data_IF_735570784410
#
_entry.id   IF_735570784410
#
_cell.length_a   1.000
_cell.length_b   1.000
_cell.length_c   1.000
_cell.angle_alpha   90.00
_cell.angle_beta   90.00
_cell.angle_gamma   90.00
#
_symmetry.space_group_name_H-M   'P 1'
#
loop_
_entity.id
_entity.type
_entity.pdbx_description
1 polymer ?
#
# COMPACT_ATOMS: atom_id res chain seq x y z
N UNK A 1 25.99 58.00 26.55
CA UNK A 1 25.95 57.33 25.04
C UNK A 1 26.54 56.39 24.94
N UNK A 2 26.13 55.01 24.94
CA UNK A 2 24.53 54.80 24.57
C UNK A 2 24.06 53.97 25.14
N UNK A 3 22.42 53.74 25.07
CA UNK A 3 21.69 52.46 24.86
C UNK A 3 22.08 51.51 24.21
N UNK A 4 20.96 50.44 24.31
CA UNK A 4 20.68 49.51 23.39
C UNK A 4 22.05 47.88 23.68
N UNK A 5 20.89 46.84 23.75
CA UNK A 5 19.37 46.44 23.48
C UNK A 5 19.27 45.42 24.63
N UNK A 6 18.18 45.50 25.02
CA UNK A 6 17.32 44.71 26.08
C UNK A 6 16.65 43.53 25.12
N UNK A 7 17.79 42.59 24.48
CA UNK A 7 17.34 41.31 23.92
C UNK A 7 16.73 40.55 24.54
N UNK A 8 15.53 40.64 25.14
CA UNK A 8 14.74 39.97 25.82
C UNK A 8 13.48 39.61 25.11
N UNK A 9 13.37 37.99 24.69
CA UNK A 9 12.65 37.20 23.96
C UNK A 9 11.34 37.63 24.38
N UNK A 10 10.60 38.84 23.50
CA UNK A 10 8.79 38.67 23.61
C UNK A 10 7.82 37.62 23.64
N UNK A 11 7.83 36.84 24.73
CA UNK A 11 7.39 35.92 24.90
C UNK A 11 5.86 36.29 24.62
N UNK A 12 5.37 36.47 23.64
CA UNK A 12 3.59 36.99 23.60
C UNK A 12 3.10 35.40 24.08
N UNK A 13 2.41 35.16 25.16
CA UNK A 13 1.81 34.62 25.94
C UNK A 13 0.69 34.27 25.59
N UNK A 14 0.96 34.42 24.50
CA UNK A 14 -1.19 34.01 23.54
C UNK A 14 -1.47 32.69 24.24
N UNK A 15 -2.30 32.46 24.85
CA UNK A 15 -2.72 31.15 25.32
C UNK A 15 -3.57 30.33 24.58
N UNK A 16 -3.48 29.21 24.54
CA UNK A 16 -4.39 28.77 23.25
C UNK A 16 -5.97 28.55 23.62
N UNK A 17 -6.30 28.74 24.48
CA UNK A 17 -7.61 28.69 25.02
C UNK A 17 -8.23 30.56 24.62
N UNK A 18 -7.14 31.57 24.10
CA UNK A 18 -7.81 33.13 23.79
C UNK A 18 -7.67 33.04 22.37
N UNK A 19 -7.71 32.20 21.75
CA UNK A 19 -7.12 31.94 20.16
C UNK A 19 -8.94 32.15 19.08
N UNK A 20 -9.16 32.74 18.41
CA UNK A 20 -10.78 33.03 17.75
C UNK A 20 -11.04 31.14 17.85
N UNK A 21 -12.56 31.63 17.50
CA UNK A 21 -12.84 30.22 17.11
C UNK A 21 -12.44 29.73 15.63
N UNK A 22 -11.92 30.67 14.68
CA UNK A 22 -11.80 30.65 13.42
C UNK A 22 -10.33 29.53 12.90
N UNK A 23 -9.35 29.93 14.13
CA UNK A 23 -8.09 29.57 14.21
C UNK A 23 -8.30 27.98 14.64
N UNK A 24 -9.18 27.69 15.63
CA UNK A 24 -9.32 26.10 16.14
C UNK A 24 -9.87 25.39 14.79
N UNK A 25 -10.95 26.18 14.25
CA UNK A 25 -11.40 24.82 13.06
C UNK A 25 -10.31 24.68 12.38
N UNK A 26 -9.43 25.57 12.31
CA UNK A 26 -7.97 25.09 11.14
C UNK A 26 -7.15 24.32 11.69
N UNK A 27 -7.34 24.05 12.97
CA UNK A 27 -6.72 23.15 14.06
C UNK A 27 -7.25 22.08 13.97
N UNK A 28 -8.45 21.85 14.06
CA UNK A 28 -9.16 20.59 13.92
C UNK A 28 -8.99 20.15 12.11
N UNK A 29 -9.05 20.59 11.49
CA UNK A 29 -9.16 20.57 10.20
C UNK A 29 -7.97 20.37 9.68
N UNK A 30 -6.87 20.43 10.67
CA UNK A 30 -5.26 20.03 9.94
C UNK A 30 -4.95 18.65 10.86
N UNK A 31 -5.81 18.33 11.74
CA UNK A 31 -5.39 17.28 12.51
C UNK A 31 -5.60 16.34 11.78
N UNK A 32 -4.83 15.07 11.56
CA UNK A 32 -4.64 14.09 10.68
C UNK A 32 -5.68 12.70 11.10
N UNK A 33 -5.98 12.54 12.18
CA UNK A 33 -6.46 11.19 12.96
C UNK A 33 -7.40 11.57 13.49
N UNK A 34 -8.28 10.66 13.91
CA UNK A 34 -9.61 10.48 15.03
C UNK A 34 -9.06 10.44 16.28
N UNK A 35 -7.47 10.14 16.28
CA UNK A 35 -7.27 10.20 18.01
C UNK A 35 -6.56 11.51 18.56
N UNK A 36 -6.64 11.70 17.27
CA UNK A 36 -5.95 13.67 17.75
C UNK A 36 -7.02 14.64 17.86
N UNK A 37 -8.32 14.33 17.05
CA UNK A 37 -9.62 15.28 17.51
C UNK A 37 -10.07 14.80 18.16
N UNK A 38 -9.84 13.73 18.96
CA UNK A 38 -10.71 13.35 20.25
C UNK A 38 -10.07 14.05 21.53
N UNK A 39 -8.79 13.67 21.52
CA UNK A 39 -7.56 14.27 22.53
C UNK A 39 -8.00 15.51 22.54
N UNK A 40 -8.04 16.23 21.05
CA UNK A 40 -8.21 17.88 21.13
C UNK A 40 -9.72 18.59 21.84
N UNK A 41 -10.53 17.83 21.05
CA UNK A 41 -12.05 18.09 21.64
C UNK A 41 -12.55 17.79 23.04
N UNK A 42 -11.72 16.95 23.59
CA UNK A 42 -11.86 16.93 24.90
C UNK A 42 -11.28 16.90 25.79
N UNK A 43 -10.27 18.00 25.60
CA UNK A 43 -9.59 18.77 26.19
C UNK A 43 -10.32 20.32 27.21
N UNK A 44 -11.05 20.69 26.53
CA UNK A 44 -12.36 22.01 27.11
C UNK A 44 -13.27 21.94 27.01
N UNK A 45 -13.89 22.76 26.93
CA UNK A 45 -15.29 22.44 26.68
C UNK A 45 -15.69 23.66 25.51
N UNK A 46 -14.76 24.22 25.43
CA UNK A 46 -14.50 25.47 24.22
C UNK A 46 -14.18 24.89 22.98
N UNK A 47 -13.49 24.18 22.72
CA UNK A 47 -12.83 22.98 21.98
C UNK A 47 -13.73 22.21 21.41
N UNK A 48 -14.91 21.43 22.67
CA UNK A 48 -15.92 20.83 22.23
C UNK A 48 -17.01 21.72 21.81
N UNK A 49 -17.35 22.67 22.42
CA UNK A 49 -18.01 23.41 21.28
C UNK A 49 -17.85 24.24 19.70
N UNK A 50 -16.47 23.89 19.70
CA UNK A 50 -16.07 24.41 18.70
C UNK A 50 -16.55 23.02 17.51
N UNK A 51 -15.87 21.80 17.73
CA UNK A 51 -15.96 20.48 17.06
C UNK A 51 -17.15 20.10 16.56
N UNK A 52 -18.37 20.40 17.77
CA UNK A 52 -19.87 20.00 17.57
C UNK A 52 -19.97 20.96 16.65
N UNK A 53 -19.66 22.06 16.20
CA UNK A 53 -20.58 22.89 15.01
C UNK A 53 -19.51 22.28 13.29
N UNK A 54 -18.27 21.71 13.67
CA UNK A 54 -17.41 21.16 12.36
C UNK A 54 -17.49 19.54 12.51
N UNK A 55 -17.91 18.77 13.23
CA UNK A 55 -18.06 17.31 13.24
C UNK A 55 -18.05 16.76 12.15
N UNK A 56 -18.95 17.35 11.10
CA UNK A 56 -19.15 16.25 10.15
C UNK A 56 -18.03 16.80 8.92
N UNK A 57 -18.05 18.01 9.21
CA UNK A 57 -16.29 18.85 7.93
C UNK A 57 -15.21 17.58 8.36
N UNK A 58 -14.92 17.90 9.96
CA UNK A 58 -13.86 17.09 10.27
C UNK A 58 -13.83 15.32 10.33
N UNK A 59 -15.44 14.95 10.15
CA UNK A 59 -14.95 13.47 10.01
C UNK A 59 -14.93 13.44 8.24
N UNK A 60 -15.74 14.04 7.70
CA UNK A 60 -15.38 14.12 6.09
C UNK A 60 -13.99 14.01 5.62
N UNK A 61 -13.01 14.66 6.17
CA UNK A 61 -11.97 15.55 5.96
C UNK A 61 -11.08 14.27 6.48
N UNK A 62 -11.37 14.00 7.51
CA UNK A 62 -10.39 12.48 7.80
C UNK A 62 -10.64 11.48 7.28
N UNK A 63 -12.37 11.17 6.64
CA UNK A 63 -12.25 9.86 5.51
C UNK A 63 -11.06 10.14 4.36
N UNK A 64 -11.48 11.43 3.84
CA UNK A 64 -10.51 11.41 2.29
C UNK A 64 -9.20 11.58 2.52
N UNK A 65 -8.30 11.64 3.88
CA UNK A 65 -7.24 11.61 3.84
C UNK A 65 -6.70 10.17 3.94
N UNK A 66 -7.69 9.25 3.98
CA UNK A 66 -7.39 7.67 3.97
C UNK A 66 -7.86 6.85 2.42
N UNK A 67 -9.39 7.67 2.43
CA UNK A 67 -10.08 7.03 1.03
C UNK A 67 -9.46 8.05 -0.30
N UNK A 68 -8.62 9.13 -0.44
CA UNK A 68 -8.21 9.71 -1.43
C UNK A 68 -6.80 9.27 -1.86
N UNK A 69 -6.13 8.73 -0.81
CA UNK A 69 -4.79 8.21 -1.18
C UNK A 69 -4.30 6.61 -1.85
N UNK A 70 -5.63 5.59 -1.14
CA UNK A 70 -5.88 4.62 -1.72
C UNK A 70 -6.72 4.33 -3.41
N UNK A 71 -7.14 5.40 -3.15
CA UNK A 71 -8.05 5.58 -4.58
C UNK A 71 -7.13 6.27 -5.72
N UNK A 72 -6.46 7.17 -5.25
CA UNK A 72 -5.34 7.48 -6.27
C UNK A 72 -4.23 6.33 -6.66
N UNK A 73 -3.77 5.71 -6.07
CA UNK A 73 -3.23 4.15 -6.02
C UNK A 73 -3.85 3.42 -7.13
N UNK A 74 -5.19 2.75 -6.67
CA UNK A 74 -5.99 2.03 -7.53
C UNK A 74 -6.15 2.38 -9.03
N UNK A 75 -6.39 3.80 -9.11
CA UNK A 75 -6.32 5.09 -10.63
C UNK A 75 -4.62 4.77 -11.28
N UNK A 76 -3.87 4.33 -10.13
CA UNK A 76 -2.35 4.53 -10.80
C UNK A 76 -2.46 3.32 -11.55
N UNK A 77 -2.93 2.30 -11.05
CA UNK A 77 -2.50 0.65 -11.08
C UNK A 77 -3.40 0.15 -12.22
N UNK A 78 -4.51 0.72 -12.43
CA UNK A 78 -5.61 0.59 -13.40
C UNK A 78 -5.28 1.65 -14.86
N UNK A 79 -4.42 2.60 -14.69
CA UNK A 79 -3.72 3.25 -15.44
C UNK A 79 -1.98 2.45 -16.03
N UNK A 80 -1.89 1.35 -15.24
CA UNK A 80 -0.50 1.01 -15.19
C UNK A 80 -0.57 -0.03 -15.58
N UNK A 81 -1.40 -1.32 -15.28
CA UNK A 81 -1.21 -2.35 -15.06
C UNK A 81 -2.37 -3.42 -14.97
N UNK A 82 -3.37 -2.85 -14.18
CA UNK A 82 -4.75 -3.86 -14.46
C UNK A 82 -5.45 -3.97 -15.71
N UNK A 83 -6.52 -4.75 -15.89
CA UNK A 83 -7.26 -5.16 -17.24
C UNK A 83 -8.23 -3.92 -16.97
N UNK A 84 -8.71 -3.52 -18.18
CA UNK A 84 -9.46 -1.98 -17.76
C UNK A 84 -10.98 -2.98 -17.64
N UNK A 85 -11.42 -1.75 -16.77
CA UNK A 85 -13.10 -1.75 -15.87
C UNK A 85 -12.81 -2.62 -15.14
N UNK A 86 -11.46 -2.81 -14.44
CA UNK A 86 -11.25 -3.53 -12.94
C UNK A 86 -11.26 -2.42 -11.83
N UNK A 87 -10.78 -1.42 -12.02
CA UNK A 87 -11.48 -0.42 -10.71
C UNK A 87 -12.58 -0.05 -10.43
N UNK A 88 -13.41 -0.56 -9.44
CA UNK A 88 -14.67 0.04 -9.29
C UNK A 88 -14.84 1.14 -7.65
N UNK A 89 -15.58 2.65 -8.31
CA UNK A 89 -15.93 3.26 -7.51
C UNK A 89 -16.99 3.23 -7.09
N UNK A 90 -16.96 3.67 -5.58
CA UNK A 90 -18.18 4.03 -4.84
C UNK A 90 -19.16 4.79 -5.85
N UNK A 91 -20.45 4.92 -5.67
CA UNK A 91 -21.50 5.85 -5.45
C UNK A 91 -20.74 6.96 -4.64
N UNK A 92 -21.82 8.06 -5.12
CA UNK A 92 -22.04 9.08 -4.05
C UNK A 92 -21.95 9.38 -2.74
N UNK A 93 -22.78 8.52 -2.60
CA UNK A 93 -23.05 8.14 -0.64
C UNK A 93 -22.32 6.69 -0.16
N UNK A 94 -21.86 6.09 -1.04
CA UNK A 94 -20.86 5.07 -0.95
C UNK A 94 -21.54 3.80 -1.09
N UNK A 95 -20.77 2.66 -1.20
CA UNK A 95 -21.71 1.29 -1.04
C UNK A 95 -22.38 0.92 0.22
N UNK A 96 -23.87 0.61 -0.53
CA UNK A 96 -25.30 0.95 -0.03
C UNK A 96 -25.21 -0.79 1.07
N UNK A 97 -24.31 -1.66 0.94
CA UNK A 97 -24.72 -2.94 1.41
C UNK A 97 -23.36 -2.82 2.42
N UNK A 98 -22.66 -1.76 2.58
CA UNK A 98 -21.91 -1.88 3.44
C UNK A 98 -22.38 -1.08 4.68
N UNK A 99 -23.02 -2.61 5.41
CA UNK A 99 -23.15 -2.17 6.60
C UNK A 99 -23.44 -3.45 7.71
N UNK A 100 -23.24 -2.83 9.14
CA UNK A 100 -22.60 -3.73 10.32
C UNK A 100 -23.95 -4.64 10.66
N UNK A 101 -24.76 -5.82 10.44
CA UNK A 101 -25.65 -6.95 10.46
C UNK A 101 -24.92 -7.77 11.16
N UNK A 102 -26.03 -8.66 11.69
CA UNK A 102 -25.90 -9.56 12.95
C UNK A 102 -25.47 -10.93 11.94
N UNK A 103 -23.91 -11.32 12.61
CA UNK A 103 -23.47 -12.65 12.17
C UNK A 103 -22.48 -12.15 10.90
N UNK A 104 -23.00 -10.57 10.07
CA UNK A 104 -21.40 -10.16 9.35
C UNK A 104 -20.41 -10.05 10.14
N UNK A 105 -19.13 -10.01 10.33
CA UNK A 105 -17.90 -9.80 10.65
C UNK A 105 -17.85 -7.75 10.81
N UNK A 106 -18.66 -7.22 10.22
CA UNK A 106 -18.46 -5.64 10.34
C UNK A 106 -19.28 -5.09 11.65
N UNK A 107 -20.04 -6.22 12.36
CA UNK A 107 -20.76 -5.74 13.32
C UNK A 107 -19.57 -5.67 14.25
N UNK A 108 -18.27 -6.01 14.78
CA UNK A 108 -17.55 -5.38 15.37
C UNK A 108 -16.86 -3.73 14.83
N UNK A 109 -16.79 -3.64 13.48
CA UNK A 109 -16.43 -2.39 13.20
C UNK A 109 -16.72 -1.23 13.55
N UNK A 110 -16.08 -0.25 13.93
CA UNK A 110 -16.47 0.92 14.33
C UNK A 110 -17.18 2.13 13.24
N UNK A 111 -18.50 2.60 13.24
CA UNK A 111 -18.68 3.69 12.48
C UNK A 111 -18.09 4.50 11.44
N UNK A 112 -17.01 4.90 11.80
CA UNK A 112 -15.54 5.66 11.22
C UNK A 112 -14.93 4.59 10.23
N UNK A 113 -14.39 3.75 10.98
CA UNK A 113 -14.04 2.40 9.87
C UNK A 113 -14.89 1.83 9.01
N UNK A 114 -16.28 1.91 9.20
CA UNK A 114 -17.22 1.20 8.01
C UNK A 114 -17.63 2.19 7.22
N UNK A 115 -17.57 3.65 7.41
CA UNK A 115 -17.65 4.77 6.51
C UNK A 115 -16.18 5.23 5.40
N UNK A 116 -15.25 4.50 5.74
CA UNK A 116 -13.67 4.67 4.99
C UNK A 116 -14.30 3.34 4.04
N UNK A 117 -14.67 1.82 4.69
CA UNK A 117 -14.62 0.90 3.40
C UNK A 117 -16.01 1.10 2.52
N UNK A 118 -16.95 2.09 3.26
CA UNK A 118 -18.03 2.51 2.22
C UNK A 118 -17.68 3.41 1.08
N UNK A 119 -16.41 4.38 1.02
CA UNK A 119 -15.71 5.16 0.40
C UNK A 119 -14.46 4.52 -0.42
N UNK A 120 -14.12 3.26 0.06
CA UNK A 120 -12.76 2.90 -0.86
C UNK A 120 -13.32 2.40 -1.99
N UNK A 121 -12.35 2.57 -3.01
CA UNK A 121 -12.47 2.06 -4.47
C UNK A 121 -12.33 0.76 -4.49
N UNK A 122 -12.21 -0.49 -5.35
CA UNK A 122 -12.02 -2.02 -5.08
C UNK A 122 -11.24 -2.21 -6.19
N UNK A 123 -10.82 -3.82 -6.36
CA UNK A 123 -10.26 -4.48 -7.66
C UNK A 123 -11.68 -5.31 -7.95
N UNK A 124 -12.28 -5.38 -8.99
CA UNK A 124 -13.39 -6.36 -9.25
C UNK A 124 -12.97 -7.35 -10.01
N UNK A 125 -12.97 -8.37 -9.70
CA UNK A 125 -12.31 -9.90 -10.34
C UNK A 125 -14.02 -10.93 -10.43
N UNK A 126 -13.98 -10.56 -11.90
CA UNK A 126 -15.36 -11.50 -12.61
C UNK A 126 -15.17 -12.88 -12.61
N UNK A 127 -13.99 -13.38 -12.63
CA UNK A 127 -13.68 -15.05 -12.78
C UNK A 127 -13.04 -15.96 -11.99
N UNK A 128 -13.60 -16.49 -11.53
CA UNK A 128 -12.70 -17.93 -10.64
C UNK A 128 -11.38 -18.31 -11.85
N UNK A 129 -11.44 -17.80 -12.99
CA UNK A 129 -10.48 -18.20 -13.80
C UNK A 129 -9.53 -17.29 -14.22
N UNK A 130 -9.12 -15.93 -13.42
CA UNK A 130 -8.86 -15.13 -13.35
C UNK A 130 -7.32 -15.74 -13.37
N UNK A 131 -5.97 -15.19 -13.97
CA UNK A 131 -4.67 -14.83 -13.29
C UNK A 131 -4.36 -14.47 -12.26
N UNK A 132 -4.25 -15.27 -10.95
CA UNK A 132 -4.41 -14.54 -9.60
C UNK A 132 -2.93 -13.56 -9.56
N UNK A 133 -2.09 -13.79 -10.32
CA UNK A 133 -0.88 -12.19 -10.86
C UNK A 133 -1.94 -11.04 -11.44
N UNK A 134 -3.08 -10.95 -12.33
CA UNK A 134 -2.97 -9.49 -12.47
C UNK A 134 -3.67 -8.83 -11.85
N UNK A 135 -4.11 -9.32 -11.14
CA UNK A 135 -5.27 -8.57 -9.85
C UNK A 135 -4.16 -8.37 -8.83
N UNK A 136 -2.87 -8.90 -8.82
CA UNK A 136 -2.37 -8.20 -7.81
C UNK A 136 -2.01 -6.53 -6.84
N UNK A 137 -1.52 -6.37 -6.17
CA UNK A 137 -1.72 -4.66 -5.67
C UNK A 137 -0.24 -4.48 -5.64
N UNK A 138 0.43 -5.72 -5.25
CA UNK A 138 2.09 -6.12 -4.45
C UNK A 138 2.42 -7.62 -4.97
N UNK A 139 3.22 -8.11 -4.51
CA UNK A 139 3.73 -8.87 -5.08
C UNK A 139 2.74 -9.98 -3.90
N UNK A 140 2.35 -11.14 -4.85
CA UNK A 140 1.74 -11.87 -3.96
C UNK A 140 0.60 -11.75 -3.03
N UNK A 141 -0.01 -10.36 -3.27
CA UNK A 141 -1.06 -9.53 -2.61
C UNK A 141 -2.37 -8.90 -3.17
N UNK A 142 -3.76 -9.75 -3.03
CA UNK A 142 -4.61 -9.11 -4.00
C UNK A 142 -5.32 -8.13 -2.95
N UNK A 143 -6.32 -7.22 -3.31
CA UNK A 143 -6.80 -6.21 -2.59
C UNK A 143 -7.86 -7.08 -2.20
N UNK A 144 -8.70 -6.68 -0.71
CA UNK A 144 -9.92 -7.40 -0.25
C UNK A 144 -11.30 -6.58 -0.72
N UNK A 145 -12.05 -7.30 -1.43
CA UNK A 145 -12.94 -6.47 -2.48
C UNK A 145 -14.38 -6.44 -1.26
N UNK A 146 -14.80 -4.96 -0.55
CA UNK A 146 -15.63 -5.36 0.97
C UNK A 146 -17.30 -4.77 -0.41
N UNK A 147 -17.17 -4.58 -1.66
CA UNK A 147 -18.19 -4.27 -2.76
C UNK A 147 -18.68 -5.22 -3.07
N UNK A 148 -18.55 -6.32 -2.51
CA UNK A 148 -19.29 -7.65 -2.93
C UNK A 148 -20.08 -8.31 -1.61
N UNK A 149 -21.00 -8.91 -1.45
CA UNK A 149 -21.80 -9.16 0.23
C UNK A 149 -20.96 -10.18 0.64
N UNK A 150 -20.28 -11.23 -0.59
CA UNK A 150 -19.66 -12.40 0.00
C UNK A 150 -18.65 -12.16 0.28
N UNK A 151 -17.65 -11.14 0.32
CA UNK A 151 -16.44 -11.11 0.58
C UNK A 151 -15.96 -11.02 1.84
N UNK A 152 -16.78 -10.55 2.85
CA UNK A 152 -15.50 -10.47 4.06
C UNK A 152 -15.60 -11.63 4.99
N UNK A 153 -15.30 -12.52 5.01
CA UNK A 153 -14.55 -13.38 5.90
C UNK A 153 -13.67 -13.06 7.37
N UNK A 154 -14.32 -11.97 7.73
CA UNK A 154 -14.05 -11.16 9.17
C UNK A 154 -13.78 -12.11 10.22
N UNK A 155 -12.87 -11.83 11.13
CA UNK A 155 -12.87 -12.60 12.39
C UNK A 155 -10.89 -12.68 12.53
N UNK A 156 -10.14 -12.81 11.58
CA UNK A 156 -8.76 -12.75 11.41
C UNK A 156 -7.91 -11.81 11.86
N UNK A 157 -8.57 -10.52 11.43
CA UNK A 157 -7.77 -9.38 12.29
C UNK A 157 -7.36 -9.48 13.31
N UNK A 158 -8.48 -9.42 14.34
CA UNK A 158 -8.46 -9.92 15.86
C UNK A 158 -7.67 -11.11 16.24
N UNK A 159 -7.57 -12.42 15.79
CA UNK A 159 -6.84 -13.18 15.41
C UNK A 159 -5.82 -13.30 15.90
N UNK A 160 -4.95 -12.31 14.25
CA UNK A 160 -3.33 -11.86 13.75
C UNK A 160 -3.06 -10.65 15.03
N UNK A 161 -3.63 -10.18 15.17
CA UNK A 161 -3.10 -8.72 16.31
C UNK A 161 -2.72 -9.80 17.42
N UNK A 162 -3.73 -10.52 18.14
CA UNK A 162 -3.31 -11.16 19.36
C UNK A 162 -2.45 -12.26 19.45
N UNK A 163 -2.00 -13.13 18.23
CA UNK A 163 -1.13 -14.32 17.69
C UNK A 163 -0.25 -13.76 17.12
N UNK A 164 -0.01 -12.68 16.53
CA UNK A 164 1.09 -11.95 15.62
C UNK A 164 2.39 -11.22 16.68
N UNK A 165 1.79 -10.67 17.28
CA UNK A 165 2.24 -9.89 18.46
C UNK A 165 3.10 -8.53 17.91
N UNK A 166 2.55 -7.29 17.11
CA UNK A 166 2.79 -6.06 17.00
C UNK A 166 4.30 -5.77 18.53
N UNK A 167 5.39 -6.61 18.43
CA UNK A 167 6.24 -6.68 19.46
C UNK A 167 7.34 -6.21 18.64
N UNK A 168 7.49 -5.32 18.28
CA UNK A 168 8.79 -4.08 17.98
C UNK A 168 8.76 -3.13 18.76
N UNK A 169 9.68 -2.67 19.91
CA UNK A 169 10.25 -1.92 20.75
C UNK A 169 10.12 -0.95 20.38
N UNK A 170 10.33 -0.45 18.74
CA UNK A 170 10.67 1.15 18.07
C UNK A 170 8.53 1.39 17.39
N UNK A 171 7.98 0.93 17.66
CA UNK A 171 6.38 0.97 17.12
C UNK A 171 5.26 1.22 17.71
N UNK A 172 4.22 2.16 17.54
CA UNK A 172 3.25 2.17 18.04
C UNK A 172 2.57 0.82 17.99
N UNK A 173 1.83 0.40 19.48
CA UNK A 173 0.94 -0.94 18.65
C UNK A 173 -0.16 -0.42 18.38
N UNK A 174 -0.52 -1.39 17.27
CA UNK A 174 -1.69 -0.99 16.77
C UNK A 174 -2.77 -0.85 17.77
N UNK A 175 -4.26 0.06 17.42
CA UNK A 175 -5.60 0.38 18.00
C UNK A 175 -5.82 -0.96 18.23
N UNK A 176 -7.26 -0.88 18.92
CA UNK A 176 -8.41 -2.23 19.15
C UNK A 176 -9.23 -2.83 17.50
N UNK A 177 -8.74 -3.74 17.00
CA UNK A 177 -9.21 -4.30 16.28
C UNK A 177 -10.51 -4.02 15.08
N UNK A 178 -10.97 -3.47 16.01
CA UNK A 178 -12.40 -2.87 15.84
C UNK A 178 -12.45 -1.72 14.68
N UNK A 179 -11.28 -0.62 14.88
CA UNK A 179 -10.58 0.35 13.98
C UNK A 179 -9.64 -0.40 12.85
N UNK A 180 -9.06 -1.72 13.23
CA UNK A 180 -7.95 -1.88 11.92
C UNK A 180 -8.86 -3.00 10.74
N UNK A 181 -8.75 -2.38 9.06
CA UNK A 181 -9.56 -2.69 8.31
C UNK A 181 -7.86 -3.37 7.33
N UNK A 182 -8.46 -4.67 6.92
CA UNK A 182 -7.57 -5.52 5.58
C UNK A 182 -7.90 -4.26 4.16
N UNK A 183 -6.56 -4.12 3.74
CA UNK A 183 -6.56 -3.82 2.30
C UNK A 183 -6.35 -4.87 1.62
N UNK A 184 -5.16 -5.33 1.66
CA UNK A 184 -4.53 -6.36 1.12
C UNK A 184 -4.45 -8.04 1.31
N UNK A 185 -4.80 -8.89 0.99
CA UNK A 185 -4.65 -10.28 1.95
C UNK A 185 -2.74 -10.86 1.06
N UNK A 186 -1.86 -11.10 1.79
CA UNK A 186 -0.68 -12.04 0.64
C UNK A 186 -0.97 -13.60 0.92
N UNK A 187 -0.41 -14.03 0.41
CA UNK A 187 -0.22 -15.88 0.11
C UNK A 187 1.43 -15.87 0.12
N UNK A 188 1.25 -17.61 0.49
CA UNK A 188 2.39 -17.74 0.17
C UNK A 188 3.91 -17.16 0.55
N UNK A 189 3.93 -17.29 2.19
CA UNK A 189 5.64 -17.03 2.47
C UNK A 189 5.21 -15.38 2.05
N UNK A 190 6.36 -14.82 0.59
CA UNK A 190 6.61 -13.54 0.85
C UNK A 190 5.09 -12.58 0.13
N UNK A 191 4.24 -13.24 0.29
CA UNK A 191 2.99 -12.20 0.37
C UNK A 191 3.14 -11.37 1.48
N UNK A 192 2.45 -10.13 0.80
CA UNK A 192 2.15 -8.74 2.17
C UNK A 192 0.71 -8.57 2.33
N UNK A 193 0.44 -8.34 3.69
CA UNK A 193 -0.80 -8.04 4.17
C UNK A 193 -0.58 -6.66 4.53
N UNK A 194 -1.68 -6.34 3.95
CA UNK A 194 -2.17 -4.30 4.17
C UNK A 194 -3.04 -4.34 5.21
N UNK A 195 -2.94 -3.82 5.74
CA UNK A 195 -3.82 -3.04 7.37
C UNK A 195 -3.96 -1.67 7.10
N UNK A 196 -4.77 -1.30 7.52
CA UNK A 196 -5.20 0.51 8.16
C UNK A 196 -5.59 0.51 9.36
N UNK A 197 -4.87 1.19 10.33
CA UNK A 197 -6.10 1.82 11.33
C UNK A 197 -6.36 3.13 11.46
N UNK A 198 -7.56 3.00 11.27
CA UNK A 198 -8.70 4.03 11.08
C UNK A 198 -8.58 4.82 12.04
N UNK A 199 -8.18 4.81 13.09
CA UNK A 199 -7.98 5.41 14.56
C UNK A 199 -6.87 6.63 14.69
N UNK A 200 -5.72 5.63 13.79
CA UNK A 200 -4.14 6.59 14.01
C UNK A 200 -4.25 6.99 12.39
N UNK A 201 -4.66 6.79 11.20
CA UNK A 201 -4.61 6.69 9.89
C UNK A 201 -3.14 5.83 9.24
N UNK A 202 -2.79 5.27 10.41
CA UNK A 202 -1.53 4.30 9.59
C UNK A 202 -1.50 3.33 8.94
N UNK A 203 -0.96 2.71 8.24
CA UNK A 203 -0.80 1.63 7.52
C UNK A 203 0.12 0.54 7.90
N UNK A 204 0.20 -0.58 8.12
CA UNK A 204 0.75 -1.10 8.53
C UNK A 204 0.78 -2.53 7.16
N UNK A 205 2.25 -2.78 6.96
CA UNK A 205 2.53 -3.85 5.79
C UNK A 205 2.96 -5.38 6.42
N UNK A 206 2.85 -6.42 6.77
CA UNK A 206 3.03 -7.39 7.18
C UNK A 206 3.01 -8.48 5.95
N UNK A 207 4.43 -9.22 6.36
CA UNK A 207 4.59 -10.51 5.13
C UNK A 207 3.98 -11.49 5.87
N UNK A 208 3.45 -11.97 5.74
CA UNK A 208 2.52 -13.29 5.82
C UNK A 208 2.91 -14.40 7.12
N UNK A 209 4.07 -14.69 6.97
CA UNK A 209 4.66 -15.70 7.81
C UNK A 209 5.85 -14.67 8.81
N UNK A 210 6.20 -13.50 8.69
CA UNK A 210 7.25 -12.71 9.30
C UNK A 210 7.46 -11.71 10.08
N UNK A 211 5.98 -11.23 10.64
CA UNK A 211 5.54 -10.47 11.28
C UNK A 211 6.31 -8.44 9.90
N UNK A 212 5.52 -7.70 10.90
CA UNK A 212 5.54 -5.88 10.18
C UNK A 212 7.34 -5.95 10.03
N UNK A 213 7.26 -5.98 8.31
CA UNK A 213 8.50 -5.48 7.78
C UNK A 213 8.14 -4.13 7.12
N UNK A 214 7.55 -3.57 6.67
CA UNK A 214 7.57 -2.10 6.27
C UNK A 214 7.61 -0.78 7.72
N UNK A 215 7.93 0.22 7.00
CA UNK A 215 7.59 1.34 8.02
C UNK A 215 6.51 1.97 8.51
N UNK A 216 5.99 1.68 9.49
CA UNK A 216 4.49 2.43 9.92
C UNK A 216 4.37 3.57 9.82
N UNK A 217 3.35 4.21 8.40
CA UNK A 217 3.66 5.53 7.93
C UNK A 217 2.14 5.54 7.33
N UNK A 218 2.00 6.99 7.31
CA UNK A 218 0.49 7.58 7.48
C UNK A 218 0.15 6.98 5.81
N UNK A 219 -1.12 6.62 5.71
CA UNK A 219 -1.81 6.04 4.64
C UNK A 219 -1.24 7.23 3.08
N UNK A 220 -1.59 8.46 3.22
CA UNK A 220 -0.85 9.24 2.22
C UNK A 220 0.80 9.14 1.38
N UNK A 221 1.33 8.75 2.89
CA UNK A 221 2.67 8.72 2.58
C UNK A 221 2.89 7.10 1.99
N UNK A 222 2.23 6.41 2.38
CA UNK A 222 2.62 4.78 2.00
C UNK A 222 1.99 4.62 0.53
N UNK A 223 0.71 4.84 0.02
CA UNK A 223 0.71 4.93 -1.11
C UNK A 223 1.48 5.53 -1.81
N UNK A 224 1.43 6.98 -1.76
CA UNK A 224 2.42 8.08 -2.70
C UNK A 224 4.23 7.00 -2.59
N UNK A 225 4.48 6.49 -1.86
CA UNK A 225 6.13 6.08 -2.15
C UNK A 225 5.94 4.69 -2.39
N UNK A 226 4.89 3.64 -2.36
CA UNK A 226 4.60 2.64 -3.11
C UNK A 226 4.24 2.69 -5.11
N UNK A 227 3.88 4.17 -5.04
CA UNK A 227 3.40 4.59 -6.65
C UNK A 227 4.88 5.35 -7.33
N UNK A 228 5.51 5.85 -5.92
CA UNK A 228 7.23 5.57 -6.89
C UNK A 228 8.07 4.62 -7.06
N UNK A 229 7.93 3.80 -6.00
CA UNK A 229 8.75 2.31 -6.18
C UNK A 229 8.11 2.06 -7.47
N UNK A 230 6.91 1.44 -7.81
CA UNK A 230 6.60 1.18 -9.28
C UNK A 230 7.19 1.84 -10.03
N UNK A 231 7.02 3.42 -10.18
CA UNK A 231 7.51 4.08 -11.41
C UNK A 231 9.25 3.80 -11.27
N UNK A 232 9.79 3.18 -10.46
CA UNK A 232 11.88 3.13 -10.55
C UNK A 232 11.44 1.83 -10.56
N UNK A 233 10.69 0.77 -10.94
CA UNK A 233 10.23 -0.38 -11.00
C UNK A 233 10.94 -1.39 -9.77
N UNK A 234 11.10 -1.03 -8.62
CA UNK A 234 11.97 -1.73 -7.83
C UNK A 234 11.06 -3.31 -7.72
N UNK A 235 9.64 -3.39 -8.26
CA UNK A 235 8.84 -4.06 -8.36
C UNK A 235 8.58 -4.43 -10.03
N UNK A 236 8.83 -5.26 -10.26
CA UNK A 236 8.73 -5.37 -11.94
C UNK A 236 7.41 -6.11 -12.32
N UNK A 237 6.19 -5.17 -12.75
CA UNK A 237 4.65 -6.40 -12.83
C UNK A 237 5.12 -7.15 -14.37
N UNK A 238 4.20 -8.51 -13.90
CA UNK A 238 4.70 -9.64 -15.42
C UNK A 238 2.90 -9.87 -15.52
N UNK A 239 2.53 -9.56 -16.15
CA UNK A 239 0.84 -10.14 -16.81
C UNK A 239 0.86 -11.87 -17.11
N UNK A 240 0.16 -11.96 -16.06
CA UNK A 240 -0.32 -13.86 -15.59
C UNK A 240 1.33 -14.21 -15.08
N UNK A 241 1.60 -13.65 -14.36
CA UNK A 241 2.79 -13.90 -13.63
C UNK A 241 3.16 -13.25 -11.97
N UNK A 242 4.20 -13.71 -11.22
CA UNK A 242 4.36 -13.20 -10.08
C UNK A 242 5.19 -11.64 -10.57
N UNK A 243 4.92 -10.98 -9.44
CA UNK A 243 5.63 -9.83 -10.03
C UNK A 243 7.22 -9.81 -9.87
N UNK A 244 8.31 -9.24 -10.78
CA UNK A 244 9.67 -10.31 -10.24
C UNK A 244 10.17 -8.45 -9.42
N UNK A 245 11.00 -9.00 -7.99
CA UNK A 245 11.54 -8.06 -6.50
C UNK A 245 12.90 -7.76 -7.85
N UNK A 246 13.11 -6.77 -7.97
CA UNK A 246 14.74 -5.88 -8.08
C UNK A 246 15.39 -6.54 -6.92
N UNK A 247 14.77 -6.26 -5.81
CA UNK A 247 15.52 -6.16 -4.43
C UNK A 247 16.19 -7.59 -4.26
N UNK A 248 15.75 -8.93 -4.69
CA UNK A 248 16.34 -9.96 -4.48
C UNK A 248 17.88 -10.35 -5.36
N UNK A 249 18.90 -9.97 -4.20
CA UNK A 249 19.99 -10.74 -4.51
C UNK A 249 19.57 -12.38 -4.04
N UNK A 250 19.05 -13.57 -4.75
CA UNK A 250 19.26 -15.14 -4.28
C UNK A 250 20.41 -14.94 -3.33
N UNK A 251 20.67 -15.22 -2.48
CA UNK A 251 21.60 -16.46 -2.03
C UNK A 251 21.26 -17.74 -1.88
N UNK A 252 21.34 -18.53 -2.23
CA UNK A 252 21.07 -20.18 -2.04
C UNK A 252 22.14 -20.74 -1.06
N UNK A 253 22.39 -20.35 0.17
CA UNK A 253 23.41 -20.79 1.31
C UNK A 253 22.65 -21.88 2.36
N UNK A 254 23.42 -23.12 1.08
CA UNK A 254 23.08 -24.42 1.76
C UNK A 254 24.26 -24.10 3.59
N UNK A 255 23.55 -24.10 4.56
CA UNK A 255 23.85 -24.00 5.68
C UNK A 255 24.08 -25.74 6.17
N UNK A 256 25.25 -26.36 5.82
CA UNK A 256 25.00 -27.65 7.20
C UNK A 256 25.40 -27.74 8.16
N UNK A 257 24.00 -28.26 8.75
CA UNK A 257 24.04 -28.42 10.06
C UNK A 257 23.84 -30.34 10.66
N UNK A 258 24.74 -30.79 11.07
CA UNK A 258 24.66 -32.05 11.44
C UNK A 258 23.25 -32.70 11.78
N UNK A 259 22.72 -33.48 10.96
CA UNK A 259 21.49 -33.96 10.95
C UNK A 259 20.02 -34.28 10.28
N UNK A 260 20.31 -33.45 9.22
CA UNK A 260 18.99 -33.47 7.98
C UNK A 260 19.29 -31.81 7.34
N UNK A 261 18.28 -32.10 6.21
CA UNK A 261 18.18 -31.28 4.67
C UNK A 261 17.43 -30.07 5.32
N UNK A 262 17.81 -28.87 5.49
CA UNK A 262 16.74 -28.07 5.54
C UNK A 262 17.39 -26.94 4.29
N UNK A 263 16.38 -26.30 3.68
CA UNK A 263 16.81 -25.08 2.42
C UNK A 263 16.27 -24.06 3.47
N UNK A 264 17.41 -23.10 3.73
CA UNK A 264 17.26 -21.96 4.85
C UNK A 264 17.25 -20.78 3.65
N UNK A 265 16.03 -20.27 3.15
CA UNK A 265 15.88 -19.34 2.06
C UNK A 265 16.72 -17.95 2.45
N UNK A 266 17.75 -17.35 2.99
CA UNK A 266 18.00 -16.11 2.87
C UNK A 266 17.74 -15.49 2.32
N UNK A 267 16.72 -14.54 2.07
CA UNK A 267 16.37 -13.20 1.15
C UNK A 267 17.19 -11.83 1.67
N UNK A 268 18.20 -12.00 1.21
CA UNK A 268 19.15 -10.70 1.41
C UNK A 268 18.73 -9.40 0.07
N UNK A 269 18.07 -8.29 0.42
CA UNK A 269 17.97 -7.16 0.18
C UNK A 269 18.46 -6.53 -0.38
N UNK A 270 18.85 -6.54 -1.30
CA UNK A 270 20.24 -5.20 -1.91
C UNK A 270 19.64 -4.04 -2.11
N UNK A 271 20.05 -2.93 -1.69
CA UNK A 271 19.24 -1.57 -2.24
C UNK A 271 19.85 -1.10 -3.25
N UNK A 272 19.17 -1.07 -4.63
CA UNK A 272 18.86 -0.43 -5.64
C UNK A 272 18.89 0.87 -5.68
N UNK A 273 20.11 1.51 -6.10
CA UNK A 273 20.19 3.01 -6.24
C UNK A 273 20.08 3.15 -7.60
N UNK A 274 18.95 3.78 -7.79
CA UNK A 274 18.96 4.52 -9.16
C UNK A 274 19.87 5.13 -10.05
N UNK A 275 20.61 5.54 -8.89
CA UNK A 275 21.93 6.84 -9.51
C UNK A 275 22.99 6.00 -9.98
N UNK A 276 23.15 4.83 -9.22
CA UNK A 276 24.45 3.91 -9.12
C UNK A 276 24.41 2.77 -10.37
N UNK A 277 22.81 2.92 -11.04
CA UNK A 277 22.92 1.98 -12.00
C UNK A 277 21.62 2.36 -12.88
N UNK A 278 22.17 3.37 -13.82
CA UNK A 278 21.32 4.34 -14.64
C UNK A 278 20.62 3.22 -16.17
N UNK A 279 19.47 3.18 -16.37
CA UNK A 279 19.09 2.50 -17.34
C UNK A 279 19.44 3.11 -18.95
N UNK A 280 19.68 2.13 -19.41
CA UNK A 280 20.22 2.88 -20.58
C UNK A 280 19.62 1.52 -21.91
N UNK A 281 18.74 2.53 -22.42
CA UNK A 281 18.01 1.60 -23.42
C UNK A 281 19.15 1.40 -24.85
N UNK A 282 20.09 1.91 -25.00
CA UNK A 282 20.74 1.81 -26.55
C UNK A 282 21.71 0.45 -25.66
N UNK A 283 22.15 -0.01 -24.84
CA UNK A 283 22.77 -0.95 -24.07
C UNK A 283 21.68 -2.26 -23.88
N UNK A 284 20.88 -2.44 -23.13
CA UNK A 284 19.46 -2.84 -23.45
C UNK A 284 19.21 -3.89 -25.04
N UNK A 285 18.81 -2.47 -25.78
CA UNK A 285 18.62 -2.99 -27.09
C UNK A 285 20.22 -3.94 -28.32
N UNK A 286 21.35 -3.35 -27.44
CA UNK A 286 22.42 -4.20 -28.15
C UNK A 286 22.58 -5.62 -27.61
N UNK A 287 22.65 -5.51 -26.20
CA UNK A 287 22.39 -7.08 -25.63
C UNK A 287 21.62 -7.77 -25.70
N UNK A 288 20.12 -6.74 -26.12
CA UNK A 288 19.40 -8.56 -26.76
C UNK A 288 18.20 -8.68 -26.02
N UNK A 289 17.35 -9.75 -26.32
CA UNK A 289 16.66 -10.32 -24.98
C UNK A 289 17.52 -11.92 -24.69
N UNK A 290 17.68 -11.88 -23.39
CA UNK A 290 18.31 -12.75 -22.76
C UNK A 290 17.73 -14.20 -23.26
N UNK A 291 18.73 -14.97 -23.62
CA UNK A 291 18.15 -16.54 -24.10
C UNK A 291 17.85 -17.35 -22.61
N UNK A 292 18.74 -16.96 -21.54
CA UNK A 292 17.68 -18.08 -20.83
C UNK A 292 17.65 -19.37 -20.12
N UNK A 293 18.75 -19.97 -21.58
CA UNK A 293 18.47 -21.54 -21.67
C UNK A 293 18.79 -22.13 -20.64
N UNK A 294 19.10 -21.73 -19.41
CA UNK A 294 19.96 -22.60 -17.77
C UNK A 294 19.80 -22.19 -16.96
N UNK A 295 18.76 -20.82 -16.81
CA UNK A 295 17.84 -20.13 -15.84
C UNK A 295 16.41 -20.39 -15.86
N UNK A 296 15.85 -20.48 -14.54
CA UNK A 296 14.42 -20.13 -14.19
C UNK A 296 14.17 -18.80 -14.52
N UNK A 297 13.17 -18.90 -15.10
CA UNK A 297 12.18 -17.58 -15.23
C UNK A 297 11.94 -16.42 -14.25
N UNK A 298 12.01 -15.23 -14.18
CA UNK A 298 12.16 -14.20 -12.94
C UNK A 298 13.35 -13.86 -12.52
N UNK A 299 14.19 -14.17 -13.02
CA UNK A 299 16.16 -13.67 -13.04
C UNK A 299 16.03 -12.45 -13.18
N UNK A 300 17.32 -11.84 -12.65
CA UNK A 300 17.52 -10.02 -12.68
C UNK A 300 17.25 -9.75 -14.55
N UNK A 301 17.55 -10.59 -15.20
CA UNK A 301 17.86 -10.21 -16.47
C UNK A 301 16.60 -10.45 -17.33
N UNK A 302 15.90 -11.16 -16.74
CA UNK A 302 14.39 -10.92 -17.29
C UNK A 302 13.76 -10.31 -16.49
N UNK A 303 13.68 -9.31 -15.41
CA UNK A 303 12.94 -7.77 -15.01
C UNK A 303 13.98 -6.75 -15.28
N UNK A 304 14.72 -7.07 -16.07
CA UNK A 304 15.57 -5.80 -16.83
C UNK A 304 15.21 -5.84 -18.42
N UNK A 305 14.96 -6.67 -18.85
CA UNK A 305 14.13 -6.92 -20.25
C UNK A 305 12.48 -6.06 -19.88
N UNK A 306 12.10 -7.06 -18.80
CA UNK A 306 10.60 -6.34 -18.94
C UNK A 306 10.99 -4.68 -18.93
N UNK A 307 11.16 -4.11 -17.34
CA UNK A 307 11.39 -3.23 -17.54
C UNK A 307 11.63 -1.92 -18.54
N UNK A 308 12.72 -2.60 -19.79
CA UNK A 308 12.58 -2.06 -21.26
C UNK A 308 11.85 -2.31 -21.84
N UNK A 309 10.92 -3.23 -22.09
CA UNK A 309 9.44 -3.12 -22.63
C UNK A 309 8.89 -1.75 -21.98
N UNK A 310 8.32 -1.57 -20.56
CA UNK A 310 8.12 -0.70 -19.93
C UNK A 310 8.64 0.78 -20.70
N UNK A 311 9.70 0.94 -20.40
CA UNK A 311 10.49 2.19 -21.40
C UNK A 311 10.21 2.74 -22.82
N UNK A 312 10.37 1.27 -23.77
CA UNK A 312 10.11 1.42 -24.82
C UNK A 312 9.01 1.35 -25.02
N UNK A 313 7.71 1.18 -24.51
CA UNK A 313 6.37 1.93 -24.80
C UNK A 313 5.86 3.26 -24.04
N UNK A 314 7.14 3.86 -23.62
CA UNK A 314 6.60 5.45 -23.15
C UNK A 314 6.23 5.27 -21.48
N UNK A 315 6.40 4.33 -20.55
CA UNK A 315 6.31 4.29 -19.49
C UNK A 315 7.61 5.09 -18.85
N UNK A 316 7.49 5.84 -17.36
CA UNK A 316 6.13 6.44 -17.14
C UNK A 316 5.71 7.73 -17.79
N UNK A 317 6.02 7.72 -18.86
CA UNK A 317 5.57 9.24 -19.66
C UNK A 317 4.03 9.44 -20.04
N UNK A 318 3.35 10.51 -20.27
CA UNK A 318 2.66 11.04 -20.88
C UNK A 318 1.96 9.78 -22.02
N UNK A 319 2.66 9.44 -23.35
CA UNK A 319 2.91 8.38 -24.24
C UNK A 319 2.45 6.76 -23.95
N UNK A 320 2.65 6.83 -22.48
CA UNK A 320 2.30 5.26 -22.31
C UNK A 320 1.68 4.51 -22.86
N UNK A 321 1.82 3.22 -23.71
CA UNK A 321 0.98 2.62 -24.53
C UNK A 321 1.14 1.21 -23.56
N UNK A 322 -0.22 1.45 -22.71
CA UNK A 322 -0.62 0.16 -22.43
C UNK A 322 -0.93 -1.37 -22.73
N UNK A 323 -1.79 -1.10 -23.69
CA UNK A 323 -1.92 -2.30 -24.20
C UNK A 323 -0.72 -2.89 -25.22
N UNK A 324 -0.28 -2.14 -25.73
CA UNK A 324 1.24 -2.46 -26.60
C UNK A 324 2.28 -3.40 -25.66
N UNK A 325 2.31 -2.32 -24.41
CA UNK A 325 3.56 -2.81 -23.92
C UNK A 325 2.79 -4.01 -23.35
N UNK A 326 1.86 -3.81 -22.63
CA UNK A 326 1.35 -5.77 -21.94
C UNK A 326 1.37 -6.92 -22.74
N UNK A 327 0.97 -6.59 -24.15
CA UNK A 327 1.31 -7.69 -24.79
C UNK A 327 2.41 -7.88 -25.72
N UNK A 328 3.81 -7.19 -25.37
CA UNK A 328 4.95 -7.37 -25.33
C UNK A 328 5.55 -8.18 -24.24
N UNK A 329 5.52 -8.28 -23.24
CA UNK A 329 5.69 -8.85 -22.18
C UNK A 329 5.01 -9.95 -22.17
N UNK A 330 3.83 -10.18 -22.38
CA UNK A 330 3.25 -11.86 -23.02
C UNK A 330 3.84 -12.10 -23.35
N UNK A 331 4.29 -11.68 -25.01
CA UNK A 331 4.54 -12.67 -26.21
C UNK A 331 5.96 -12.84 -25.57
N UNK A 332 7.27 -11.72 -24.83
CA UNK A 332 8.24 -12.12 -24.05
C UNK A 332 8.20 -13.40 -22.92
N UNK A 333 7.17 -13.37 -22.24
CA UNK A 333 6.95 -14.39 -21.09
C UNK A 333 7.25 -15.81 -21.52
N UNK A 334 5.58 -15.83 -22.76
CA UNK A 334 5.79 -16.97 -23.35
C UNK A 334 6.54 -17.62 -24.70
N UNK A 335 7.74 -16.74 -25.27
CA UNK A 335 8.88 -17.07 -25.49
C UNK A 335 9.93 -17.83 -24.44
N UNK A 336 10.20 -17.20 -23.44
CA UNK A 336 11.07 -17.68 -22.20
C UNK A 336 10.58 -19.07 -21.78
N UNK A 337 8.84 -18.56 -21.61
CA UNK A 337 8.75 -20.59 -21.47
C UNK A 337 8.55 -21.64 -22.40
N UNK A 338 8.53 -21.45 -23.58
CA UNK A 338 9.20 -22.31 -24.39
C UNK A 338 10.51 -22.69 -24.75
N UNK A 339 11.19 -22.06 -24.41
CA UNK A 339 12.81 -22.15 -24.56
C UNK A 339 13.20 -23.04 -23.35
N UNK A 340 12.48 -22.54 -22.28
CA UNK A 340 12.98 -23.29 -20.58
C UNK A 340 12.52 -24.65 -20.67
N UNK A 341 11.66 -24.73 -21.81
CA UNK A 341 10.85 -25.95 -22.26
C UNK A 341 9.71 -26.85 -20.87
N UNK A 342 9.43 -25.90 -20.27
CA UNK A 342 8.35 -25.76 -18.91
C UNK A 342 6.49 -25.30 -19.66
N UNK A 343 6.52 -26.19 -19.91
CA UNK A 343 4.47 -26.19 -20.17
C UNK A 343 4.15 -26.39 -19.23
#
# INVERSE_FOLDING_TARGET
>A
MSDDEDDTPIAWSISLMELPAEVYIKIFLTLFNQQSVVALRLTCRKLEGVYQRIAETVRVDQCERIVAPVRNFLEFLDRFKLPNDRVRHPPPGGWPHIQPGPGNALESKTPFALDILRHLSYIYDPEPQFDYYDGCVTHRSTMVDYSEADAYQGGQEDLWLEESGFVGDDHPPPSEGRHILTLADGWEGPGHCIYIDTWTGLVYEDEEECGPCAPIILAQDFFSDRIKSLKRFDEVFVPGDHTIYRRQAHYEREMPWRNGHFWDREERYVDYDPDDDPYDAEAMERQGEHDGTNQEFGCMEDADWIRHLYFKHGWPGENWDKEACLQAIRDFVDRRRQRSGRW
#
